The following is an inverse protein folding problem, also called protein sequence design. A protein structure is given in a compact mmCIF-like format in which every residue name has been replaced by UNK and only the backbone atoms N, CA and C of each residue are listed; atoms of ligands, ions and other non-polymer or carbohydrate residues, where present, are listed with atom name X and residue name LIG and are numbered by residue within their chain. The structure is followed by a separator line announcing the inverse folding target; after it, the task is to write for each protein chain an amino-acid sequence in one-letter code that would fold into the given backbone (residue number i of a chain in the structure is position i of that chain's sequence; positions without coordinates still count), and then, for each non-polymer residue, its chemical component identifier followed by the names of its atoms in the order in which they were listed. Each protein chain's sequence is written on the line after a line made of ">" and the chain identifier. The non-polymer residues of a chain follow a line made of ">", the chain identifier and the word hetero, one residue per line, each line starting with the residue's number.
data_IF_364349161384
#
_entry.id   IF_364349161384
#
_cell.length_a   1.000
_cell.length_b   1.000
_cell.length_c   1.000
_cell.angle_alpha   90.00
_cell.angle_beta   90.00
_cell.angle_gamma   90.00
#
_symmetry.space_group_name_H-M   'P 1'
#
loop_
_entity.id
_entity.type
_entity.pdbx_description
1 polymer ?
#
# COMPACT_ATOMS: atom_id res chain seq x y z
N UNK A 1 45.20 -18.79 -18.57
CA UNK A 1 44.22 -18.64 -17.35
C UNK A 1 43.83 -17.39 -17.32
N UNK A 2 42.92 -17.06 -17.46
CA UNK A 2 42.21 -15.75 -17.12
C UNK A 2 41.24 -16.03 -16.04
N UNK A 3 41.36 -14.82 -15.24
CA UNK A 3 40.81 -15.01 -14.01
C UNK A 3 39.30 -14.10 -14.34
N UNK A 4 38.52 -14.83 -13.80
CA UNK A 4 36.89 -14.08 -14.15
C UNK A 4 36.61 -12.61 -13.18
N UNK A 5 36.44 -11.63 -13.66
CA UNK A 5 36.38 -9.89 -13.00
C UNK A 5 35.47 -10.31 -11.78
N UNK A 6 35.63 -9.95 -10.48
CA UNK A 6 34.71 -9.92 -9.28
C UNK A 6 34.04 -9.14 -9.77
N UNK A 7 32.48 -9.94 -8.46
CA UNK A 7 31.39 -8.93 -8.80
C UNK A 7 31.68 -8.19 -7.38
N UNK A 8 31.84 -6.60 -7.68
CA UNK A 8 31.69 -6.15 -6.57
C UNK A 8 29.85 -6.06 -6.23
N UNK A 9 29.76 -6.90 -5.11
CA UNK A 9 28.60 -6.85 -4.37
C UNK A 9 27.90 -5.17 -3.66
N UNK A 10 27.23 -4.47 -4.62
CA UNK A 10 26.51 -3.43 -4.05
C UNK A 10 26.14 -4.01 -2.73
N UNK A 11 26.76 -3.15 -2.00
CA UNK A 11 26.44 -2.56 -0.32
C UNK A 11 24.62 -2.69 -0.12
N UNK A 12 24.13 -3.03 1.02
CA UNK A 12 22.22 -2.83 0.93
C UNK A 12 21.77 -1.77 0.52
N UNK A 13 21.31 -1.64 -0.07
CA UNK A 13 20.14 -0.52 -0.61
C UNK A 13 20.06 0.06 0.07
N UNK A 14 20.62 0.96 0.75
CA UNK A 14 19.89 2.44 1.50
C UNK A 14 19.15 3.24 1.35
N UNK A 15 17.56 2.62 1.29
CA UNK A 15 16.71 2.97 0.96
C UNK A 15 16.73 4.91 1.71
N UNK A 16 16.95 5.80 0.09
CA UNK A 16 16.97 6.95 0.96
C UNK A 16 15.76 7.30 1.98
N UNK A 17 16.08 8.16 3.05
CA UNK A 17 15.08 8.74 4.03
C UNK A 17 13.86 9.32 3.54
N UNK A 18 13.90 10.01 2.31
CA UNK A 18 12.80 10.53 1.90
C UNK A 18 11.83 9.90 1.44
N UNK A 19 11.68 8.47 1.54
CA UNK A 19 10.47 7.56 1.44
C UNK A 19 10.07 6.75 2.22
N UNK A 20 10.93 7.24 3.34
CA UNK A 20 10.34 6.01 4.07
C UNK A 20 9.74 6.80 5.75
N UNK A 21 8.56 5.53 6.34
CA UNK A 21 7.86 6.26 7.26
C UNK A 21 6.88 6.78 6.45
N UNK A 22 5.32 7.15 7.36
CA UNK A 22 4.35 7.97 7.24
C UNK A 22 4.39 10.05 7.69
N UNK A 23 3.40 10.20 6.84
CA UNK A 23 2.72 11.65 7.23
C UNK A 23 1.57 11.88 7.35
N UNK A 24 0.83 13.13 8.43
CA UNK A 24 -0.85 13.19 7.86
C UNK A 24 -0.82 13.06 6.24
N UNK A 25 -2.27 13.35 6.20
CA UNK A 25 -2.74 13.20 5.00
C UNK A 25 -2.78 14.15 4.53
N UNK A 26 -1.90 13.94 3.12
CA UNK A 26 -2.08 15.28 2.12
C UNK A 26 -3.11 15.83 1.78
N UNK A 27 -3.69 16.73 1.42
CA UNK A 27 -4.56 17.63 1.34
C UNK A 27 -5.75 17.21 0.51
N UNK A 28 -4.97 17.38 -0.84
CA UNK A 28 -5.72 16.77 -2.20
C UNK A 28 -5.89 15.35 -1.91
N UNK A 29 -5.41 14.35 -1.25
CA UNK A 29 -5.34 12.91 -1.09
C UNK A 29 -6.77 12.87 0.57
N UNK A 30 -6.97 13.57 0.55
CA UNK A 30 -8.17 13.58 2.24
C UNK A 30 -9.18 12.76 1.60
N UNK A 31 -9.72 11.91 2.58
CA UNK A 31 -11.20 11.10 2.29
C UNK A 31 -12.08 11.32 3.42
N UNK A 32 -13.50 10.87 3.49
CA UNK A 32 -14.32 10.60 4.15
C UNK A 32 -13.53 9.50 5.68
N UNK A 33 -12.42 9.48 6.71
CA UNK A 33 -12.59 8.17 7.39
C UNK A 33 -13.53 8.16 8.38
N UNK A 34 -14.40 8.34 8.18
CA UNK A 34 -15.43 8.13 9.10
C UNK A 34 -16.80 6.71 8.29
N UNK A 35 -16.60 7.02 7.11
CA UNK A 35 -17.42 6.25 5.79
C UNK A 35 -16.11 5.00 6.05
N UNK A 36 -14.53 4.97 5.42
CA UNK A 36 -13.95 3.81 5.82
C UNK A 36 -14.11 2.97 7.02
N UNK A 37 -14.47 3.67 8.27
CA UNK A 37 -14.16 2.98 9.62
C UNK A 37 -15.70 1.95 9.74
N UNK A 38 -16.67 2.76 8.90
CA UNK A 38 -17.94 1.71 8.90
C UNK A 38 -17.60 1.08 7.94
N UNK A 39 -17.12 1.00 6.56
CA UNK A 39 -16.85 -0.21 6.01
C UNK A 39 -16.03 -1.05 6.39
N UNK A 40 -14.71 -0.95 7.10
CA UNK A 40 -14.40 -1.56 7.75
C UNK A 40 -14.79 -2.64 8.94
N UNK A 41 -15.55 -1.72 9.73
CA UNK A 41 -16.24 -2.54 10.56
C UNK A 41 -17.23 -3.63 9.98
N UNK A 42 -17.98 -3.73 8.95
CA UNK A 42 -18.60 -4.83 8.15
C UNK A 42 -17.47 -5.56 7.89
N UNK A 43 -16.29 -5.62 7.98
CA UNK A 43 -15.22 -6.56 7.18
C UNK A 43 -14.07 -6.81 8.47
N UNK A 44 -14.47 -6.91 9.78
CA UNK A 44 -13.90 -8.00 10.77
C UNK A 44 -13.40 -6.32 11.55
N UNK A 45 -12.99 -4.95 11.12
CA UNK A 45 -12.13 -4.39 11.81
C UNK A 45 -12.68 -4.18 12.74
N UNK A 46 -12.02 -3.78 14.03
CA UNK A 46 -11.81 -3.23 15.33
C UNK A 46 -11.37 -2.00 16.08
N UNK A 47 -12.10 -1.53 17.20
CA UNK A 47 -11.67 -0.16 17.48
C UNK A 47 -11.65 1.06 16.67
N UNK A 48 -11.03 2.12 17.15
CA UNK A 48 -10.90 3.32 16.44
C UNK A 48 -10.13 3.48 15.32
N UNK A 49 -10.34 3.88 13.96
CA UNK A 49 -9.37 3.85 12.90
C UNK A 49 -8.73 5.15 12.85
N UNK A 50 -7.35 4.78 12.69
CA UNK A 50 -6.19 5.88 12.63
C UNK A 50 -5.89 5.69 11.25
N UNK A 51 -5.55 6.91 10.68
CA UNK A 51 -5.09 7.13 9.06
C UNK A 51 -3.43 7.45 9.19
N UNK A 52 -2.88 7.03 9.05
CA UNK A 52 -1.49 7.93 8.35
C UNK A 52 -1.23 7.65 6.65
N UNK A 53 -0.80 8.31 5.87
CA UNK A 53 -0.18 8.53 4.28
C UNK A 53 1.11 7.80 4.18
N UNK A 54 1.46 7.16 3.77
CA UNK A 54 3.27 6.71 3.45
C UNK A 54 4.30 7.61 2.65
N UNK A 55 5.01 8.03 3.32
CA UNK A 55 6.00 8.80 2.36
C UNK A 55 6.50 8.86 0.80
N UNK A 56 6.42 7.18 0.82
CA UNK A 56 6.65 6.11 -0.73
C UNK A 56 5.18 6.25 -1.40
N UNK A 57 5.22 5.26 -2.29
CA UNK A 57 4.23 4.76 -3.19
C UNK A 57 3.56 5.90 -4.41
N UNK A 58 4.14 6.45 -5.35
CA UNK A 58 3.68 7.32 -6.17
C UNK A 58 2.55 6.98 -7.24
N UNK A 59 2.99 5.85 -7.42
CA UNK A 59 1.56 5.64 -8.40
C UNK A 59 0.29 5.29 -7.47
N UNK A 60 0.22 4.78 -6.36
CA UNK A 60 -1.45 4.66 -5.94
C UNK A 60 -1.17 5.35 -4.13
N UNK A 61 -2.38 6.54 -3.70
CA UNK A 61 -1.88 6.25 -2.95
C UNK A 61 -1.81 5.26 -1.67
N UNK A 62 -0.88 5.40 -0.72
CA UNK A 62 -0.74 4.05 0.42
C UNK A 62 -0.95 4.68 1.42
N UNK A 63 -1.43 3.85 2.40
CA UNK A 63 -2.10 4.32 4.07
C UNK A 63 -1.83 2.84 4.35
N UNK A 64 -1.03 3.77 5.86
CA UNK A 64 -0.98 2.59 6.81
C UNK A 64 -2.45 3.05 7.76
N UNK A 65 -3.39 1.41 7.92
CA UNK A 65 -4.65 1.85 8.95
C UNK A 65 -4.38 1.31 9.76
N UNK A 66 -4.70 1.76 11.36
CA UNK A 66 -4.38 0.83 12.31
C UNK A 66 -5.83 1.45 13.37
N UNK A 67 -6.08 0.07 13.99
CA UNK A 67 -7.34 -0.05 15.16
C UNK A 67 -7.29 -1.52 16.02
N UNK A 68 -7.70 -1.42 16.72
CA UNK A 68 -8.08 -3.04 17.09
C UNK A 68 -6.76 -3.44 17.56
N UNK A 69 -5.77 -2.83 17.78
CA UNK A 69 -4.55 -3.62 17.88
C UNK A 69 -3.97 -4.19 16.55
N UNK A 70 -4.41 -4.16 15.38
CA UNK A 70 -4.03 -4.31 14.28
C UNK A 70 -3.18 -2.97 13.40
N UNK A 71 -3.14 -3.34 12.38
CA UNK A 71 -2.39 -2.68 11.03
C UNK A 71 -2.50 -3.58 9.64
N UNK A 72 -2.96 -2.52 9.03
CA UNK A 72 -2.99 -2.75 7.60
C UNK A 72 -2.51 -1.62 6.46
N UNK A 73 -2.39 -1.87 5.24
CA UNK A 73 -2.08 -1.32 4.34
C UNK A 73 -2.96 -1.18 3.24
N UNK A 74 -3.56 0.21 3.32
CA UNK A 74 -4.62 0.33 2.23
C UNK A 74 -4.25 1.39 0.89
N UNK A 75 -4.86 0.38 -0.26
CA UNK A 75 -4.15 1.33 -1.50
C UNK A 75 -4.91 1.80 -1.87
N UNK A 76 -5.12 2.96 -2.62
CA UNK A 76 -6.44 3.79 -2.87
C UNK A 76 -5.81 4.12 -4.60
N UNK A 77 -6.84 4.66 -5.35
CA UNK A 77 -6.68 5.41 -6.46
C UNK A 77 -6.55 6.68 -6.28
N UNK A 78 -5.70 7.30 -6.55
CA UNK A 78 -5.28 9.39 -6.31
C UNK A 78 -6.68 10.32 -6.73
N UNK A 79 -7.10 10.89 -6.54
CA UNK A 79 -8.06 12.50 -6.95
C UNK A 79 -9.26 11.43 -7.30
N UNK A 80 -10.27 12.64 -7.93
CA UNK A 80 -11.49 12.29 -8.36
C UNK A 80 -11.10 11.51 -9.39
N UNK A 81 -12.53 10.02 -9.60
CA UNK A 81 -12.39 9.19 -10.07
C UNK A 81 -12.71 9.77 -11.79
N UNK A 82 -13.37 10.85 -11.94
CA UNK A 82 -13.52 11.48 -13.18
C UNK A 82 -12.35 11.81 -13.87
N UNK A 83 -11.56 11.79 -13.38
CA UNK A 83 -10.27 12.29 -14.00
C UNK A 83 -9.06 10.73 -14.48
N UNK A 84 -9.72 9.85 -14.09
CA UNK A 84 -8.95 8.34 -14.22
C UNK A 84 -9.42 7.97 -15.35
N UNK A 85 -8.28 7.82 -16.60
CA UNK A 85 -8.40 6.66 -17.34
C UNK A 85 -8.27 5.09 -17.04
N UNK A 86 -9.47 4.70 -17.98
CA UNK A 86 -9.79 3.29 -17.47
C UNK A 86 -8.75 2.23 -17.06
N UNK A 87 -7.73 2.20 -17.57
CA UNK A 87 -6.69 1.49 -17.01
C UNK A 87 -5.59 1.90 -15.85
N UNK A 88 -5.58 3.00 -16.05
CA UNK A 88 -4.95 3.72 -15.10
C UNK A 88 -4.97 3.67 -13.52
N UNK A 89 -4.00 3.27 -12.37
CA UNK A 89 -4.67 2.92 -11.28
C UNK A 89 -5.59 1.75 -10.91
N UNK A 90 -5.21 0.90 -11.83
CA UNK A 90 -5.85 -0.40 -11.38
C UNK A 90 -5.55 -1.49 -10.38
N UNK A 91 -5.94 -0.67 -9.26
CA UNK A 91 -5.59 -1.58 -7.62
C UNK A 91 -6.72 -2.74 -7.48
N UNK A 92 -7.99 -3.00 -8.41
CA UNK A 92 -8.13 -3.93 -8.38
C UNK A 92 -8.07 -5.29 -9.20
N UNK A 93 -6.75 -4.90 -10.25
CA UNK A 93 -6.13 -5.56 -10.94
C UNK A 93 -5.14 -6.29 -9.92
N UNK A 94 -4.28 -5.67 -8.98
CA UNK A 94 -3.16 -5.59 -8.05
C UNK A 94 -3.94 -6.79 -6.76
N UNK A 95 -4.84 -6.30 -6.27
CA UNK A 95 -5.89 -7.31 -5.15
C UNK A 95 -6.21 -8.66 -6.28
N UNK A 96 -6.11 -8.80 -6.92
CA UNK A 96 -7.04 -10.12 -7.46
C UNK A 96 -5.40 -10.62 -8.14
N UNK A 97 -4.45 -10.16 -8.24
CA UNK A 97 -3.02 -10.92 -8.18
C UNK A 97 -2.36 -11.32 -7.40
N UNK A 98 -2.97 -10.48 -6.32
CA UNK A 98 -1.97 -10.70 -5.05
C UNK A 98 -2.90 -11.71 -4.43
N UNK A 99 -3.90 -11.59 -4.31
CA UNK A 99 -4.80 -12.99 -4.25
C UNK A 99 -4.99 -14.11 -4.65
N UNK A 100 -4.79 -14.36 -5.89
CA UNK A 100 -4.24 -15.61 -6.81
C UNK A 100 -3.38 -15.93 -6.42
N UNK A 101 -2.16 -15.16 -5.86
CA UNK A 101 -0.24 -15.85 -5.52
C UNK A 101 -1.08 -16.33 -4.38
N UNK A 102 -1.19 -15.68 -3.30
CA UNK A 102 -1.91 -16.59 -1.95
C UNK A 102 -2.63 -17.85 -2.20
N UNK A 103 -3.30 -17.47 -3.26
CA UNK A 103 -3.74 -18.87 -3.10
C UNK A 103 -3.29 -20.10 -3.70
N UNK A 104 -2.60 -19.85 -4.46
CA UNK A 104 -1.16 -20.37 -5.10
C UNK A 104 0.34 -20.99 -3.81
N UNK A 105 0.12 -20.88 -2.71
CA UNK A 105 0.93 -21.07 -1.81
C UNK A 105 2.52 -19.61 -1.89
N UNK A 106 1.95 -19.09 -2.79
CA UNK A 106 3.51 -17.84 -2.82
C UNK A 106 3.06 -17.10 -1.53
N UNK A 107 3.76 -16.86 -1.10
CA UNK A 107 4.10 -16.13 -0.03
C UNK A 107 4.13 -14.72 -0.30
N UNK A 108 2.95 -13.96 -0.17
CA UNK A 108 2.46 -12.58 -0.51
C UNK A 108 1.63 -11.90 0.63
N UNK A 109 1.66 -10.54 0.74
CA UNK A 109 0.37 -9.91 1.75
C UNK A 109 -0.91 -10.73 1.51
N UNK A 110 -1.63 -10.72 2.90
CA UNK A 110 -3.28 -11.24 2.73
C UNK A 110 -4.13 -10.11 2.18
N UNK A 111 -4.70 -9.58 1.32
CA UNK A 111 -5.60 -9.15 0.95
C UNK A 111 -6.85 -9.50 2.01
N UNK A 112 -7.98 -8.24 1.92
CA UNK A 112 -8.66 -8.56 2.59
C UNK A 112 -10.33 -8.00 2.29
N UNK A 113 -10.06 -6.44 1.68
CA UNK A 113 -11.44 -6.38 1.59
C UNK A 113 -11.08 -4.79 0.19
#
# INVERSE_FOLDING_TARGET
>A
MAQPPGFAGKGPLRLSGQFTGTTPIQEHQRFDVGALESYLRNHGFSGPLTVRQFKGGQSNPTYLISGGGSRHVLRAKPGPAAKLLPSAHAVEREFRVITALRQAGIPVPRTYC
#
